data_IF_668287905157
#
_entry.id   IF_668287905157
#
_cell.length_a   1.000
_cell.length_b   1.000
_cell.length_c   1.000
_cell.angle_alpha   90.00
_cell.angle_beta   90.00
_cell.angle_gamma   90.00
#
_symmetry.space_group_name_H-M   'P 1'
#
loop_
_entity.id
_entity.type
_entity.pdbx_description
1 polymer ?
#
# COMPACT_ATOMS: atom_id res chain seq x y z
N UNK A 1 -37.21 -34.52 37.48
CA UNK A 1 -35.46 -34.55 37.81
C UNK A 1 -35.10 -33.90 36.04
N UNK A 2 -34.70 -32.83 36.50
CA UNK A 2 -33.98 -31.82 35.29
C UNK A 2 -33.17 -32.94 34.59
N UNK A 3 -33.47 -33.21 33.37
CA UNK A 3 -32.23 -34.04 32.18
C UNK A 3 -31.27 -32.98 32.29
N UNK A 4 -30.30 -33.93 32.44
CA UNK A 4 -28.77 -33.22 32.23
C UNK A 4 -28.30 -33.21 30.59
N UNK A 5 -27.95 -32.21 30.60
CA UNK A 5 -27.34 -32.07 29.02
C UNK A 5 -26.76 -33.18 28.40
N UNK A 6 -26.01 -33.57 27.52
CA UNK A 6 -25.91 -34.70 26.96
C UNK A 6 -23.94 -34.05 27.03
N UNK A 7 -23.14 -35.32 27.63
CA UNK A 7 -21.67 -34.82 28.12
C UNK A 7 -20.57 -34.16 26.50
N UNK A 8 -21.32 -34.20 25.65
CA UNK A 8 -20.58 -33.85 24.41
C UNK A 8 -21.00 -31.88 24.71
N UNK A 9 -22.71 -31.74 24.83
CA UNK A 9 -22.79 -30.25 24.95
C UNK A 9 -22.47 -29.86 26.09
N UNK A 10 -21.94 -30.17 27.03
CA UNK A 10 -21.27 -29.87 28.57
C UNK A 10 -19.29 -29.41 28.47
N UNK A 11 -19.19 -30.71 27.54
CA UNK A 11 -18.02 -30.26 26.83
C UNK A 11 -17.48 -29.25 26.18
N UNK A 12 -18.59 -28.80 25.21
CA UNK A 12 -18.21 -28.17 24.94
C UNK A 12 -18.62 -26.87 25.14
N UNK A 13 -19.94 -26.32 26.24
CA UNK A 13 -19.71 -25.03 26.70
C UNK A 13 -18.38 -24.83 28.08
N UNK A 14 -17.97 -26.07 28.63
CA UNK A 14 -17.08 -25.59 29.06
C UNK A 14 -15.97 -24.97 28.63
N UNK A 15 -15.61 -25.65 27.35
CA UNK A 15 -14.90 -24.96 26.33
C UNK A 15 -14.66 -23.91 26.07
N UNK A 16 -15.57 -23.28 25.29
CA UNK A 16 -16.17 -22.43 24.92
C UNK A 16 -16.09 -21.20 26.22
N UNK A 17 -16.26 -21.52 27.54
CA UNK A 17 -16.39 -20.42 29.02
C UNK A 17 -15.00 -20.90 29.50
N UNK A 18 -13.71 -21.46 29.22
CA UNK A 18 -12.64 -21.64 29.46
C UNK A 18 -11.61 -20.51 28.59
N UNK A 19 -12.38 -20.66 27.31
CA UNK A 19 -11.76 -20.11 26.15
C UNK A 19 -12.27 -17.95 26.00
N UNK A 20 -13.29 -18.16 26.78
CA UNK A 20 -14.18 -16.87 27.05
C UNK A 20 -13.35 -16.41 28.16
N UNK A 21 -12.54 -17.10 29.04
CA UNK A 21 -12.40 -16.63 30.63
C UNK A 21 -10.78 -16.08 30.82
N UNK A 22 -9.85 -17.31 29.56
CA UNK A 22 -8.44 -17.17 29.88
C UNK A 22 -8.27 -16.06 28.41
N UNK A 23 -7.43 -14.88 29.25
CA UNK A 23 -6.66 -13.80 28.24
C UNK A 23 -5.62 -14.27 27.68
N UNK A 24 -4.76 -15.51 28.01
CA UNK A 24 -3.59 -16.16 27.52
C UNK A 24 -4.14 -17.20 26.15
N UNK A 25 -5.49 -18.01 26.62
CA UNK A 25 -6.21 -18.64 25.52
C UNK A 25 -6.49 -17.76 24.56
N UNK A 26 -7.52 -16.73 24.56
CA UNK A 26 -8.12 -15.53 23.98
C UNK A 26 -6.81 -14.96 23.07
N UNK A 27 -5.78 -14.77 23.26
CA UNK A 27 -4.24 -14.83 22.49
C UNK A 27 -3.70 -15.87 21.38
N UNK A 28 -4.56 -17.20 21.40
CA UNK A 28 -4.04 -18.18 20.88
C UNK A 28 -5.55 -18.53 19.78
N UNK A 29 -6.77 -18.04 20.19
CA UNK A 29 -7.84 -17.55 19.01
C UNK A 29 -7.68 -16.95 18.02
N UNK A 30 -8.22 -17.74 16.81
CA UNK A 30 -8.26 -17.63 15.30
C UNK A 30 -9.36 -16.24 15.04
N UNK A 31 -8.16 -14.65 15.23
CA UNK A 31 -8.99 -14.01 14.65
C UNK A 31 -9.35 -13.64 13.68
N UNK A 32 -10.61 -13.00 12.85
CA UNK A 32 -11.22 -13.58 11.85
C UNK A 32 -11.40 -11.66 11.45
N UNK A 33 -12.14 -11.20 10.33
CA UNK A 33 -12.71 -10.58 10.33
C UNK A 33 -13.69 -10.71 8.79
N UNK A 34 -14.95 -10.14 9.01
CA UNK A 34 -16.32 -9.66 8.09
C UNK A 34 -15.58 -9.00 6.49
N UNK A 35 -15.67 -9.84 5.47
CA UNK A 35 -14.76 -9.04 4.40
C UNK A 35 -15.18 -9.27 3.02
N UNK A 36 -15.07 -8.41 2.24
CA UNK A 36 -15.09 -8.62 0.71
C UNK A 36 -14.24 -9.50 0.29
N UNK A 37 -13.75 -10.07 -0.97
CA UNK A 37 -12.76 -10.98 -1.21
C UNK A 37 -12.22 -9.69 -2.10
N UNK A 38 -10.82 -9.99 -2.52
CA UNK A 38 -9.36 -9.36 -3.39
C UNK A 38 -10.67 -9.51 -4.42
N UNK A 39 -10.84 -7.85 -5.09
CA UNK A 39 -11.17 -7.99 -6.49
C UNK A 39 -10.55 -8.42 -7.34
N UNK A 40 -11.35 -8.38 -8.80
CA UNK A 40 -10.20 -9.65 -10.26
C UNK A 40 -8.97 -8.39 -10.51
N UNK A 41 -9.25 -7.18 -10.24
CA UNK A 41 -8.26 -5.79 -10.60
C UNK A 41 -7.22 -6.09 -9.71
N UNK A 42 -7.30 -6.65 -8.66
CA UNK A 42 -5.98 -6.76 -7.82
C UNK A 42 -5.56 -8.44 -7.61
N UNK A 43 -6.08 -9.35 -8.77
CA UNK A 43 -6.46 -10.59 -8.55
C UNK A 43 -4.36 -11.33 -8.81
N UNK A 44 -4.22 -12.68 -8.73
CA UNK A 44 -2.69 -13.25 -9.15
C UNK A 44 -2.69 -12.49 -10.50
N UNK A 45 -3.05 -12.49 -11.62
CA UNK A 45 -2.80 -12.07 -12.71
C UNK A 45 -2.47 -10.92 -12.75
N UNK A 46 -3.21 -9.81 -12.91
CA UNK A 46 -2.49 -8.20 -12.64
C UNK A 46 -2.03 -7.96 -11.69
N UNK A 47 -1.32 -8.58 -10.63
CA UNK A 47 -0.47 -8.17 -9.88
C UNK A 47 0.96 -8.92 -10.77
N UNK A 48 0.79 -10.24 -11.30
CA UNK A 48 2.16 -10.58 -11.59
C UNK A 48 2.62 -9.56 -13.00
N UNK A 49 0.98 -9.43 -13.85
CA UNK A 49 1.33 -8.22 -15.02
C UNK A 49 2.33 -7.24 -14.46
N UNK A 50 1.64 -6.37 -13.78
CA UNK A 50 2.09 -5.52 -12.86
C UNK A 50 3.09 -5.44 -12.38
N UNK A 51 4.05 -7.07 -11.85
CA UNK A 51 5.45 -6.64 -11.64
C UNK A 51 6.23 -7.23 -12.72
N UNK A 52 5.91 -7.67 -14.00
CA UNK A 52 6.58 -7.89 -15.15
C UNK A 52 6.90 -6.69 -15.50
N UNK A 53 5.58 -5.82 -15.58
CA UNK A 53 5.90 -4.28 -16.49
C UNK A 53 6.95 -3.38 -15.81
N UNK A 54 6.92 -3.98 -14.41
CA UNK A 54 7.81 -2.71 -13.67
C UNK A 54 9.18 -3.08 -13.63
N UNK A 55 9.50 -4.77 -13.66
CA UNK A 55 10.92 -5.05 -14.07
C UNK A 55 11.15 -4.83 -15.38
N UNK A 56 10.22 -4.61 -16.22
CA UNK A 56 10.86 -4.35 -18.07
C UNK A 56 11.31 -3.12 -17.71
N UNK A 57 10.35 -2.24 -17.20
CA UNK A 57 11.06 -0.96 -17.67
C UNK A 57 11.98 -0.48 -16.93
N UNK A 58 12.54 -1.64 -15.67
CA UNK A 58 13.86 -0.97 -15.17
C UNK A 58 14.76 -1.91 -15.84
N UNK A 59 14.81 -2.76 -16.56
CA UNK A 59 15.81 -3.84 -17.27
C UNK A 59 15.77 -3.50 -18.79
N UNK A 60 14.50 -3.39 -19.19
CA UNK A 60 14.69 -2.66 -20.76
C UNK A 60 14.61 -1.41 -21.45
N UNK A 61 15.25 -0.84 -19.96
CA UNK A 61 15.16 0.64 -20.09
C UNK A 61 16.13 1.08 -21.48
N UNK A 62 16.79 0.37 -22.40
CA UNK A 62 17.36 0.52 -23.63
C UNK A 62 16.69 0.78 -24.74
N UNK A 63 15.20 0.25 -24.94
CA UNK A 63 14.71 0.09 -25.77
C UNK A 63 13.71 0.85 -26.25
N UNK A 64 13.50 2.23 -26.59
CA UNK A 64 12.13 3.60 -26.42
C UNK A 64 11.20 2.95 -26.58
N UNK A 65 10.77 2.19 -27.73
CA UNK A 65 9.20 1.56 -27.24
C UNK A 65 8.45 1.01 -26.58
N UNK A 66 9.53 -0.30 -26.01
CA UNK A 66 9.31 -0.99 -24.23
C UNK A 66 8.89 0.02 -23.21
N UNK A 67 10.31 1.22 -22.89
CA UNK A 67 10.20 2.29 -22.41
C UNK A 67 8.55 2.66 -22.43
N UNK A 68 8.05 3.54 -23.25
CA UNK A 68 7.39 4.44 -23.38
C UNK A 68 5.97 3.75 -22.97
N UNK A 69 5.53 2.35 -23.70
CA UNK A 69 4.54 1.82 -23.37
C UNK A 69 4.71 1.31 -21.88
N UNK A 70 5.98 0.86 -21.42
CA UNK A 70 5.84 0.16 -19.85
C UNK A 70 5.92 1.34 -18.91
N UNK A 71 6.53 3.14 -19.27
CA UNK A 71 6.27 3.56 -18.04
C UNK A 71 4.81 4.15 -18.15
N UNK A 72 4.17 4.03 -19.41
CA UNK A 72 2.37 4.51 -19.12
C UNK A 72 1.99 3.87 -18.38
N UNK A 73 2.05 2.43 -18.35
CA UNK A 73 1.24 0.79 -17.50
C UNK A 73 1.61 1.39 -15.84
N UNK A 74 3.22 1.59 -15.63
CA UNK A 74 4.05 1.76 -14.43
C UNK A 74 3.31 3.40 -13.81
N UNK A 75 2.95 4.11 -14.67
CA UNK A 75 2.30 5.27 -13.65
C UNK A 75 0.62 5.26 -13.91
N UNK A 76 -0.15 4.60 -14.73
CA UNK A 76 -1.46 4.41 -14.83
C UNK A 76 -2.01 3.67 -13.26
N UNK A 77 -1.14 2.63 -13.70
CA UNK A 77 -1.86 1.45 -12.48
C UNK A 77 -1.71 2.07 -11.01
N UNK A 78 -0.44 2.77 -10.52
CA UNK A 78 -0.21 3.31 -9.55
C UNK A 78 -2.09 4.51 -8.87
N UNK A 79 -2.02 5.08 -9.95
CA UNK A 79 -2.79 5.79 -10.01
C UNK A 79 -4.03 5.90 -9.76
N UNK A 80 -4.82 4.36 -10.62
CA UNK A 80 -6.11 3.48 -10.37
C UNK A 80 -6.00 3.53 -9.61
N UNK A 81 -4.85 2.64 -8.27
CA UNK A 81 -4.86 2.06 -7.23
C UNK A 81 -5.19 3.30 -5.88
N UNK A 82 -4.23 4.18 -6.20
CA UNK A 82 -4.24 5.64 -5.57
C UNK A 82 -5.61 6.27 -5.25
N UNK A 83 -6.78 6.60 -6.21
CA UNK A 83 -8.26 6.74 -6.61
C UNK A 83 -8.98 5.75 -5.37
N UNK A 84 -8.59 4.39 -5.93
CA UNK A 84 -9.28 3.04 -5.35
C UNK A 84 -9.47 3.26 -4.09
N UNK A 85 -7.85 3.53 -2.91
CA UNK A 85 -7.50 4.06 -1.72
C UNK A 85 -8.44 5.04 -1.26
N UNK A 86 -8.75 6.03 -1.89
CA UNK A 86 -9.13 7.37 -1.83
C UNK A 86 -10.79 6.32 -1.48
N UNK A 87 -11.10 5.70 -2.23
CA UNK A 87 -12.62 5.61 -2.50
C UNK A 87 -13.05 4.56 -1.08
N UNK A 88 -12.48 3.65 -1.03
CA UNK A 88 -12.04 2.44 0.29
C UNK A 88 -12.24 3.71 1.43
N UNK A 89 -11.57 4.50 1.53
CA UNK A 89 -11.27 5.73 2.38
C UNK A 89 -12.56 6.23 2.92
N UNK A 90 -13.09 6.91 1.66
CA UNK A 90 -14.18 7.69 1.87
C UNK A 90 -15.87 6.84 2.25
N UNK A 91 -15.61 5.58 1.78
CA UNK A 91 -16.74 4.86 1.75
C UNK A 91 -16.70 3.41 2.78
N UNK A 92 -15.66 3.62 3.91
CA UNK A 92 -15.62 2.98 4.67
C UNK A 92 -17.17 2.44 5.59
N UNK A 93 -17.29 0.85 6.15
CA UNK A 93 -18.25 0.69 6.81
C UNK A 93 -17.64 -0.35 7.67
N UNK A 94 -18.19 0.34 9.30
CA UNK A 94 -18.01 -0.31 10.18
C UNK A 94 -18.14 -1.47 10.44
N UNK A 95 -17.61 -2.94 10.63
CA UNK A 95 -17.68 -4.20 11.04
C UNK A 95 -17.79 -4.81 9.78
N UNK A 96 -17.35 -4.25 8.56
CA UNK A 96 -16.40 -5.30 7.37
C UNK A 96 -15.73 -4.32 7.22
N UNK A 97 -14.75 -5.32 6.13
CA UNK A 97 -13.11 -4.43 5.67
C UNK A 97 -13.06 -5.25 4.06
N UNK A 98 -12.39 -4.12 3.10
CA UNK A 98 -12.68 -4.63 1.63
C UNK A 98 -11.44 -5.00 1.78
N UNK A 99 -10.77 -6.14 1.24
CA UNK A 99 -9.36 -6.38 0.80
C UNK A 99 -8.46 -6.21 -0.42
N UNK A 100 -9.27 -5.59 -1.15
CA UNK A 100 -8.87 -4.53 -1.74
C UNK A 100 -7.89 -3.78 -1.27
N UNK A 101 -7.81 -3.11 -0.08
CA UNK A 101 -6.70 -2.49 0.72
C UNK A 101 -5.34 -3.02 0.55
N UNK A 102 -5.48 -3.97 0.80
CA UNK A 102 -3.97 -4.87 0.38
C UNK A 102 -3.41 -4.75 -1.10
N UNK A 103 -4.19 -4.93 -2.14
CA UNK A 103 -4.26 -5.22 -3.36
C UNK A 103 -3.82 -3.79 -3.78
N UNK A 104 -4.36 -2.50 -3.30
CA UNK A 104 -4.20 -1.07 -3.55
C UNK A 104 -2.89 -0.61 -2.75
N UNK A 105 -2.64 -1.00 -2.14
CA UNK A 105 -1.09 -0.69 -1.22
C UNK A 105 0.00 -1.34 -2.12
N UNK A 106 -0.26 -2.50 -2.23
CA UNK A 106 0.69 -3.13 -2.90
C UNK A 106 1.18 -2.52 -4.00
N UNK A 107 0.61 -2.28 -4.97
CA UNK A 107 0.66 -1.46 -6.42
C UNK A 107 0.93 -0.17 -6.07
N UNK A 108 0.50 1.06 -5.27
CA UNK A 108 0.38 2.23 -4.42
C UNK A 108 2.14 2.61 -3.68
N UNK A 109 2.32 1.37 -3.22
CA UNK A 109 3.62 1.53 -2.45
C UNK A 109 4.55 1.04 -3.49
N UNK A 110 4.67 0.50 -4.57
CA UNK A 110 5.73 0.40 -5.64
C UNK A 110 5.48 1.01 -6.62
N UNK A 111 4.74 1.57 -6.53
CA UNK A 111 5.12 2.78 -7.60
C UNK A 111 5.05 3.96 -7.09
N UNK A 112 4.82 4.73 -5.70
CA UNK A 112 5.56 5.93 -5.40
C UNK A 112 6.82 5.29 -5.06
N UNK A 113 7.45 4.37 -4.64
CA UNK A 113 8.76 4.11 -4.65
C UNK A 113 9.89 3.79 -6.19
N UNK A 114 9.57 3.66 -6.91
CA UNK A 114 10.02 3.38 -8.13
C UNK A 114 9.70 4.81 -9.30
N UNK A 115 8.83 5.47 -9.11
CA UNK A 115 8.52 6.37 -9.73
C UNK A 115 9.70 7.58 -9.83
N UNK A 116 10.12 7.76 -8.41
CA UNK A 116 11.16 9.33 -8.02
C UNK A 116 12.36 8.44 -8.75
N UNK A 117 12.74 6.97 -8.26
CA UNK A 117 13.75 7.06 -9.08
C UNK A 117 13.89 6.76 -10.12
N UNK A 118 13.27 6.20 -11.14
CA UNK A 118 12.92 5.72 -12.73
C UNK A 118 13.22 7.83 -13.12
N UNK A 119 12.49 8.96 -12.98
CA UNK A 119 12.62 10.15 -13.17
C UNK A 119 13.52 10.39 -12.91
N UNK A 120 14.48 10.35 -11.42
CA UNK A 120 15.33 11.48 -11.42
C UNK A 120 16.69 11.05 -12.01
N UNK A 121 16.74 10.03 -12.79
CA UNK A 121 18.25 9.85 -13.54
C UNK A 121 17.80 10.31 -14.67
N UNK A 122 16.39 10.98 -15.37
CA UNK A 122 16.07 11.03 -16.47
C UNK A 122 16.04 12.72 -16.59
N UNK A 123 16.77 13.17 -17.12
CA UNK A 123 17.30 14.74 -17.95
C UNK A 123 16.33 15.06 -18.59
N UNK A 124 15.86 14.30 -19.07
CA UNK A 124 14.76 14.67 -20.17
C UNK A 124 13.22 14.92 -19.54
N UNK A 125 13.16 14.48 -18.45
CA UNK A 125 11.77 14.41 -17.85
C UNK A 125 11.90 15.53 -16.56
N UNK A 126 12.82 15.72 -15.89
CA UNK A 126 13.19 17.38 -15.41
C UNK A 126 12.66 18.15 -15.97
N UNK A 127 13.80 18.46 -17.37
CA UNK A 127 13.58 19.90 -18.08
C UNK A 127 12.07 19.93 -18.59
N UNK A 128 11.42 19.47 -18.78
CA UNK A 128 10.12 19.88 -19.60
C UNK A 128 8.48 19.54 -19.29
N UNK A 129 7.46 20.21 -19.69
CA UNK A 129 6.37 20.13 -18.81
C UNK A 129 6.09 18.72 -18.59
N UNK A 130 6.90 17.59 -18.26
CA UNK A 130 6.81 16.26 -18.15
C UNK A 130 6.65 16.34 -16.49
N UNK A 131 7.07 17.55 -16.03
CA UNK A 131 7.72 17.71 -14.38
C UNK A 131 6.33 18.06 -13.73
N UNK A 132 5.40 18.63 -14.17
CA UNK A 132 4.25 18.97 -13.83
C UNK A 132 3.04 17.92 -13.30
N UNK A 133 3.24 17.23 -14.38
CA UNK A 133 2.59 15.60 -14.29
C UNK A 133 2.53 14.72 -13.69
N UNK A 134 4.40 14.79 -13.24
CA UNK A 134 4.75 14.03 -12.02
C UNK A 134 4.54 14.36 -10.81
N UNK A 135 4.79 16.15 -10.76
CA UNK A 135 4.31 16.08 -9.37
C UNK A 135 2.91 16.06 -9.08
N UNK A 136 1.63 16.19 -9.47
CA UNK A 136 0.71 16.02 -9.07
C UNK A 136 0.26 14.27 -9.41
N UNK A 137 0.93 13.60 -10.22
CA UNK A 137 1.02 12.09 -9.85
C UNK A 137 1.39 11.75 -8.53
N UNK A 138 2.32 12.10 -8.11
CA UNK A 138 3.25 12.20 -6.59
C UNK A 138 1.87 12.44 -6.00
N UNK A 139 1.55 13.60 -5.82
CA UNK A 139 0.45 14.20 -5.06
C UNK A 139 -0.61 13.03 -4.93
N UNK A 140 -1.54 12.49 -5.67
CA UNK A 140 -2.24 11.54 -5.99
C UNK A 140 -2.38 10.39 -5.56
N UNK A 141 -1.05 9.87 -5.69
CA UNK A 141 -0.31 8.38 -4.53
C UNK A 141 -0.17 8.38 -3.24
N UNK A 142 0.28 9.84 -2.65
CA UNK A 142 0.81 10.04 -1.32
C UNK A 142 -0.79 10.37 -0.95
N UNK A 143 -1.63 10.87 -1.37
CA UNK A 143 -3.09 10.93 -0.81
C UNK A 143 -3.75 9.53 -0.58
N UNK A 144 -3.24 8.60 -1.75
CA UNK A 144 -4.15 7.58 -1.86
C UNK A 144 -3.17 6.43 -0.62
N UNK A 145 -1.96 6.56 -0.53
CA UNK A 145 -1.79 5.82 0.78
C UNK A 145 -1.47 6.73 2.03
N UNK A 146 -2.16 7.62 2.53
CA UNK A 146 -2.35 8.64 3.00
C UNK A 146 -4.15 7.89 3.64
N UNK A 147 -4.75 7.59 2.52
CA UNK A 147 -6.18 7.23 2.92
C UNK A 147 -6.40 5.64 3.30
N UNK A 148 -5.24 5.02 2.54
CA UNK A 148 -5.10 3.22 3.04
C UNK A 148 -5.00 3.16 4.25
N UNK A 149 -3.54 4.29 4.37
CA UNK A 149 -2.73 3.59 6.09
C UNK A 149 -4.16 4.26 6.96
N UNK A 150 -5.68 4.97 6.67
CA UNK A 150 -6.54 5.54 7.59
C UNK A 150 -7.63 4.21 7.71
N UNK A 151 -7.21 3.59 6.84
CA UNK A 151 -8.49 2.54 6.51
C UNK A 151 -7.56 1.61 7.38
N UNK A 152 -6.42 1.00 7.01
CA UNK A 152 -5.50 0.14 8.43
C UNK A 152 -5.80 0.01 9.19
N UNK A 153 -5.53 1.33 9.73
CA UNK A 153 -5.92 1.83 10.97
C UNK A 153 -7.20 2.14 11.33
N UNK A 154 -8.44 1.62 10.83
CA UNK A 154 -9.48 1.72 10.83
C UNK A 154 -10.11 0.44 11.20
N UNK A 155 -9.79 -0.98 10.64
CA UNK A 155 -9.80 -1.84 10.72
C UNK A 155 -9.42 -2.82 11.85
N UNK A 156 -10.45 -3.72 11.98
CA UNK A 156 -10.74 -4.42 13.44
C UNK A 156 -10.63 -5.38 12.89
N UNK A 157 -10.24 -6.19 14.11
CA UNK A 157 -10.51 -8.32 13.64
C UNK A 157 -11.18 -8.29 14.96
N UNK A 158 -11.90 -9.35 14.86
CA UNK A 158 -12.73 -10.36 16.26
C UNK A 158 -11.99 -11.69 16.74
N UNK A 159 -11.89 -11.80 17.85
CA UNK A 159 -11.68 -13.11 18.08
C UNK A 159 -12.85 -13.82 17.32
N UNK A 160 -12.16 -15.39 17.17
CA UNK A 160 -13.37 -16.69 16.92
C UNK A 160 -13.10 -18.02 17.74
N UNK A 161 -14.39 -17.69 18.90
CA UNK A 161 -14.34 -18.99 19.62
C UNK A 161 -15.15 -19.78 19.51
N UNK A 162 -15.88 -19.96 18.39
CA UNK A 162 -16.37 -21.44 17.70
C UNK A 162 -16.44 -21.41 16.22
N UNK A 163 -16.13 -22.66 15.92
CA UNK A 163 -15.96 -23.55 14.52
C UNK A 163 -17.11 -23.33 13.77
N UNK A 164 -18.30 -23.36 14.49
CA UNK A 164 -19.55 -23.17 13.56
C UNK A 164 -20.13 -24.74 14.27
N UNK A 165 -19.45 -25.65 15.11
CA UNK A 165 -19.86 -26.91 15.78
C UNK A 165 -19.70 -27.12 17.05
N UNK A 166 -19.48 -25.95 17.72
CA UNK A 166 -19.45 -25.80 19.31
C UNK A 166 -17.53 -26.21 20.16
N UNK A 167 -16.52 -26.35 18.82
CA UNK A 167 -15.34 -26.17 19.40
C UNK A 167 -14.47 -24.85 19.15
N UNK A 168 -13.82 -24.68 19.92
CA UNK A 168 -12.55 -23.43 20.17
C UNK A 168 -11.82 -23.57 18.66
N UNK A 169 -11.54 -22.56 17.93
CA UNK A 169 -10.74 -22.44 16.85
C UNK A 169 -9.78 -21.76 17.18
N UNK A 170 -8.63 -22.30 17.05
CA UNK A 170 -7.32 -22.09 17.66
C UNK A 170 -6.43 -21.61 16.03
N UNK A 171 -4.90 -20.88 16.33
CA UNK A 171 -4.30 -20.04 14.98
C UNK A 171 -3.53 -21.07 14.26
N UNK A 172 -4.00 -21.18 13.11
CA UNK A 172 -3.13 -22.48 11.95
C UNK A 172 -4.11 -23.47 12.10
N UNK A 173 -5.15 -23.67 12.72
CA UNK A 173 -5.96 -24.87 12.46
C UNK A 173 -6.78 -24.45 11.05
N UNK A 174 -7.05 -25.02 9.96
CA UNK A 174 -7.94 -25.07 8.78
C UNK A 174 -9.44 -24.23 9.16
N UNK A 175 -9.40 -23.34 8.72
CA UNK A 175 -10.69 -22.54 8.52
C UNK A 175 -11.70 -23.18 8.28
N UNK A 176 -12.85 -22.98 9.13
CA UNK A 176 -14.06 -23.83 8.13
C UNK A 176 -14.91 -22.64 7.41
N UNK A 177 -14.16 -22.42 6.63
CA UNK A 177 -15.49 -21.77 5.56
C UNK A 177 -16.67 -22.00 5.27
N UNK A 178 -17.93 -20.68 5.94
CA UNK A 178 -19.40 -21.25 5.61
C UNK A 178 -19.78 -21.74 6.90
N UNK A 179 -18.97 -22.58 7.98
CA UNK A 179 -19.73 -22.88 9.21
C UNK A 179 -19.58 -21.71 10.46
N UNK A 180 -18.31 -21.34 10.49
CA UNK A 180 -17.96 -20.39 11.40
C UNK A 180 -18.52 -18.93 11.15
N UNK A 181 -19.03 -18.72 11.73
CA UNK A 181 -19.89 -17.24 11.71
C UNK A 181 -19.20 -15.95 12.82
N UNK A 182 -18.34 -16.94 13.92
CA UNK A 182 -18.01 -16.74 14.92
C UNK A 182 -18.51 -15.10 15.71
N UNK A 183 -19.94 -15.31 15.98
CA UNK A 183 -20.49 -14.00 16.46
C UNK A 183 -20.68 -13.07 15.54
N UNK A 184 -20.52 -12.72 14.01
CA UNK A 184 -20.51 -11.86 13.39
C UNK A 184 -22.09 -12.23 12.36
N UNK A 185 -22.13 -11.02 11.84
CA UNK A 185 -23.33 -11.45 10.59
C UNK A 185 -22.38 -10.46 9.17
N UNK A 186 -22.58 -11.55 7.96
CA UNK A 186 -21.51 -11.13 7.26
C UNK A 186 -22.40 -11.84 6.53
N UNK A 187 -23.49 -12.03 5.90
CA UNK A 187 -23.99 -12.49 4.87
C UNK A 187 -24.49 -11.26 3.76
N UNK A 188 -25.07 -11.58 2.41
CA UNK A 188 -25.43 -10.69 1.55
C UNK A 188 -26.87 -9.92 1.79
N UNK A 189 -27.33 -10.62 2.79
CA UNK A 189 -29.01 -10.08 2.73
C UNK A 189 -29.01 -9.13 4.44
N UNK A 190 -28.20 -9.68 5.38
CA UNK A 190 -28.06 -8.83 6.38
C UNK A 190 -27.10 -8.21 7.17
N UNK A 191 -25.67 -8.61 6.19
CA UNK A 191 -24.72 -7.94 6.59
C UNK A 191 -24.22 -6.62 5.70
N UNK A 192 -23.22 -5.96 6.41
CA UNK A 192 -22.90 -4.53 5.45
C UNK A 192 -22.70 -4.98 4.09
N UNK A 193 -23.76 -3.64 3.79
CA UNK A 193 -23.66 -3.71 2.25
C UNK A 193 -22.22 -2.28 1.83
N UNK A 194 -21.40 -2.90 0.72
CA UNK A 194 -20.48 -1.24 0.13
C UNK A 194 -21.16 -1.06 -1.04
N UNK A 195 -21.22 0.32 -1.23
CA UNK A 195 -21.46 0.75 -2.81
C UNK A 195 -20.34 0.55 -3.45
N UNK A 196 -19.03 -0.28 -3.55
CA UNK A 196 -18.34 -0.56 -4.42
C UNK A 196 -18.49 -1.73 -4.57
N UNK A 197 -19.29 -2.22 -3.94
CA UNK A 197 -19.64 -4.09 -3.92
C UNK A 197 -20.75 -4.09 -4.22
N UNK A 198 -21.32 -4.54 -5.81
CA UNK A 198 -22.62 -4.71 -6.22
C UNK A 198 -23.16 -5.89 -6.83
N UNK A 199 -24.15 -6.57 -7.24
CA UNK A 199 -24.31 -7.74 -8.16
C UNK A 199 -23.29 -8.73 -7.98
N UNK A 200 -22.55 -9.30 -8.87
CA UNK A 200 -21.96 -10.32 -8.54
C UNK A 200 -20.60 -10.12 -7.74
N UNK A 201 -20.53 -8.85 -7.31
CA UNK A 201 -19.37 -8.78 -6.51
C UNK A 201 -19.80 -8.52 -4.60
N UNK A 202 -21.03 -8.60 -4.31
CA UNK A 202 -21.70 -8.29 -3.14
C UNK A 202 -21.49 -9.48 -2.20
N UNK A 203 -20.50 -10.71 -2.49
CA UNK A 203 -20.08 -11.99 -1.63
C UNK A 203 -19.32 -11.18 -0.44
N UNK A 204 -19.99 -11.49 0.56
CA UNK A 204 -19.12 -11.36 1.91
C UNK A 204 -18.91 -12.30 2.33
N UNK A 205 -17.70 -12.51 2.94
CA UNK A 205 -17.45 -13.84 3.85
C UNK A 205 -16.55 -13.59 5.45
N UNK A 206 -16.66 -14.67 6.37
CA UNK A 206 -15.44 -14.70 7.38
C UNK A 206 -14.73 -14.96 7.18
N UNK A 207 -13.79 -14.81 7.30
CA UNK A 207 -12.51 -15.36 7.04
C UNK A 207 -11.16 -14.85 7.74
N UNK A 208 -10.38 -15.72 8.07
CA UNK A 208 -8.96 -15.01 9.11
C UNK A 208 -8.36 -14.39 8.81
N UNK A 209 -8.00 -13.38 9.94
CA UNK A 209 -7.29 -11.71 9.44
C UNK A 209 -6.08 -12.43 9.16
N UNK A 210 -5.45 -11.53 8.19
CA UNK A 210 -4.29 -11.58 8.05
C UNK A 210 -3.01 -11.54 9.21
N UNK A 211 -1.64 -12.86 9.15
CA UNK A 211 -1.31 -12.80 9.86
C UNK A 211 0.23 -12.37 9.85
N UNK A 212 0.74 -12.74 8.03
CA UNK A 212 2.17 -12.34 7.76
C UNK A 212 1.97 -10.70 7.79
N UNK A 213 0.98 -9.96 7.25
CA UNK A 213 0.57 -8.54 7.27
C UNK A 213 -0.26 -7.82 8.15
N UNK A 214 -0.62 -8.06 8.96
CA UNK A 214 -1.61 -7.81 10.10
C UNK A 214 -2.27 -6.10 10.01
N UNK A 215 -3.25 -6.15 10.16
CA UNK A 215 -3.82 -4.78 9.80
C UNK A 215 -2.56 -3.50 10.85
N UNK A 216 -2.05 -3.69 12.13
CA UNK A 216 -1.20 -2.51 12.39
C UNK A 216 -0.19 -2.76 12.01
N UNK A 217 0.36 -3.70 11.16
CA UNK A 217 1.70 -4.17 10.92
C UNK A 217 1.53 -3.30 9.31
N UNK A 218 0.27 -3.44 8.57
CA UNK A 218 0.00 -2.57 7.45
C UNK A 218 -0.12 -1.26 7.42
N UNK A 219 -0.74 -0.79 8.68
CA UNK A 219 -0.41 0.95 8.94
C UNK A 219 0.58 1.35 9.05
N UNK A 220 1.78 0.90 9.69
CA UNK A 220 3.21 1.04 9.97
C UNK A 220 4.06 1.00 8.58
N UNK A 221 3.97 -0.06 7.78
CA UNK A 221 4.41 -0.11 6.33
C UNK A 221 3.60 0.95 5.61
N UNK A 222 2.38 1.12 5.56
CA UNK A 222 1.72 2.01 4.79
C UNK A 222 2.25 3.25 5.01
N UNK A 223 2.48 4.18 6.06
CA UNK A 223 3.03 5.25 6.92
C UNK A 223 4.07 5.47 6.46
N UNK A 224 5.18 4.54 6.44
CA UNK A 224 6.56 4.68 5.92
C UNK A 224 6.63 4.90 4.34
N UNK A 225 6.14 3.98 4.19
CA UNK A 225 5.48 4.32 2.42
C UNK A 225 5.79 5.79 1.52
N UNK A 226 5.21 6.57 3.02
CA UNK A 226 4.68 7.84 2.33
C UNK A 226 6.04 8.95 2.51
N UNK A 227 6.77 8.45 3.47
CA UNK A 227 8.21 8.85 3.88
C UNK A 227 8.88 9.54 2.65
N UNK A 228 9.04 8.65 1.59
CA UNK A 228 9.55 8.98 -0.14
C UNK A 228 8.98 9.69 -0.88
N UNK A 229 7.66 9.67 -1.04
CA UNK A 229 6.75 10.51 -1.89
C UNK A 229 6.84 11.89 -1.07
N UNK A 230 6.67 12.28 -0.04
CA UNK A 230 6.84 13.41 0.60
C UNK A 230 7.48 14.34 0.54
N UNK A 231 8.70 13.62 0.45
CA UNK A 231 10.17 14.23 0.16
C UNK A 231 10.64 14.53 -1.17
N UNK A 232 10.16 13.42 -2.01
CA UNK A 232 10.42 13.81 -3.24
C UNK A 232 8.99 14.59 -4.09
N UNK A 233 7.91 15.40 -3.40
CA UNK A 233 7.08 16.02 -3.37
C UNK A 233 7.67 17.56 -3.25
N UNK A 234 8.32 17.39 -1.93
CA UNK A 234 9.07 19.03 -1.01
C UNK A 234 9.66 19.29 -2.11
N UNK A 235 10.91 18.36 -2.54
CA UNK A 235 12.12 18.33 -3.46
C UNK A 235 11.39 19.17 -4.76
N UNK A 236 10.46 18.28 -5.61
CA UNK A 236 10.19 18.27 -6.94
C UNK A 236 9.58 20.15 -6.91
N UNK A 237 8.45 20.33 -5.56
CA UNK A 237 7.85 21.90 -5.32
C UNK A 237 8.93 22.97 -5.58
N UNK A 238 10.10 22.73 -4.54
CA UNK A 238 11.09 23.62 -4.46
C UNK A 238 12.14 23.94 -5.19
N UNK A 239 12.42 23.18 -6.36
CA UNK A 239 12.93 23.20 -7.90
C UNK A 239 12.04 23.93 -8.59
N UNK A 240 10.48 23.48 -8.66
CA UNK A 240 9.44 24.23 -9.47
C UNK A 240 9.55 25.50 -9.31
N UNK A 241 9.29 25.99 -7.88
CA UNK A 241 9.61 27.60 -7.23
C UNK A 241 10.92 28.37 -7.75
N UNK A 242 12.04 27.33 -7.54
CA UNK A 242 13.47 28.15 -8.41
C UNK A 242 13.49 28.17 -9.60
N UNK A 243 13.07 27.42 -10.24
CA UNK A 243 13.10 27.64 -11.80
C UNK A 243 11.90 29.04 -12.04
N UNK A 244 10.56 29.21 -11.52
CA UNK A 244 9.89 30.35 -11.92
C UNK A 244 10.48 31.50 -11.51
N UNK A 245 11.06 31.24 -10.20
CA UNK A 245 11.43 32.48 -9.49
C UNK A 245 12.74 32.78 -10.70
N UNK A 246 13.88 31.91 -10.90
CA UNK A 246 15.43 32.51 -11.99
C UNK A 246 14.45 33.03 -13.33
N UNK A 247 13.12 32.35 -13.85
CA UNK A 247 12.71 32.63 -15.02
C UNK A 247 12.18 34.14 -14.79
N UNK A 248 11.41 34.61 -13.79
CA UNK A 248 10.67 35.98 -13.63
C UNK A 248 11.73 37.19 -13.32
N UNK A 249 12.83 36.86 -12.19
CA UNK A 249 13.71 38.06 -11.94
C UNK A 249 14.86 37.73 -11.91
N UNK A 250 15.64 36.92 -12.71
CA UNK A 250 17.16 36.62 -12.69
C UNK A 250 17.72 35.88 -11.72
N UNK A 251 18.70 35.00 -12.05
CA UNK A 251 18.98 34.06 -11.16
C UNK A 251 19.18 34.70 -9.61
N UNK A 252 19.18 33.92 -8.24
CA UNK A 252 19.24 34.62 -6.56
C UNK A 252 20.92 34.08 -6.40
N UNK A 253 21.51 35.43 -5.92
CA UNK A 253 23.01 34.82 -5.26
C UNK A 253 23.15 33.45 -4.12
N UNK A 254 23.77 32.85 -4.50
CA UNK A 254 23.63 31.42 -4.16
C UNK A 254 23.61 32.06 -1.83
N UNK A 255 24.13 33.21 -1.76
CA UNK A 255 24.55 33.47 -0.03
C UNK A 255 23.60 34.47 0.14
N UNK A 256 22.78 34.75 -0.44
CA UNK A 256 21.83 35.93 -0.17
C UNK A 256 20.48 35.37 1.00
N UNK A 257 20.66 35.73 2.17
CA UNK A 257 19.48 35.38 2.87
C UNK A 257 18.54 35.58 2.32
N UNK A 258 17.48 34.72 2.86
CA UNK A 258 15.67 34.94 2.33
C UNK A 258 15.28 35.99 3.36
N UNK A 259 14.53 37.14 3.15
CA UNK A 259 13.78 37.73 4.10
C UNK A 259 12.74 36.96 4.49
N UNK A 260 12.49 37.13 5.60
CA UNK A 260 11.48 36.59 6.67
C UNK A 260 11.42 35.24 6.69
N UNK A 261 12.70 34.31 6.39
CA UNK A 261 13.15 33.36 7.17
C UNK A 261 13.63 33.00 8.00
N UNK A 262 14.00 32.18 9.11
CA UNK A 262 15.31 32.03 9.67
C UNK A 262 16.55 31.90 9.55
N UNK A 263 17.21 32.98 8.59
CA UNK A 263 18.55 32.85 8.02
C UNK A 263 18.60 31.86 7.02
N UNK A 264 17.88 31.63 6.53
CA UNK A 264 17.87 30.20 5.30
C UNK A 264 18.44 31.18 4.46
N UNK A 265 19.41 30.48 3.41
CA UNK A 265 20.25 30.86 2.40
C UNK A 265 19.39 29.62 0.89
N UNK A 266 19.60 30.08 -0.24
CA UNK A 266 19.63 29.27 -1.31
C UNK A 266 20.63 27.90 -1.89
N UNK A 267 21.77 28.72 -1.05
CA UNK A 267 22.62 27.66 -0.81
C UNK A 267 22.80 26.34 0.02
N UNK A 268 22.11 26.68 1.08
CA UNK A 268 21.75 26.21 2.17
C UNK A 268 20.72 25.10 1.98
N UNK A 269 19.53 25.51 1.23
CA UNK A 269 18.66 24.58 0.29
C UNK A 269 19.49 23.94 -0.21
N UNK A 270 19.91 23.90 -1.44
CA UNK A 270 20.96 23.24 -1.91
C UNK A 270 21.26 21.64 -1.66
N UNK A 271 21.70 22.03 -0.19
CA UNK A 271 22.65 21.08 0.72
C UNK A 271 21.71 20.33 1.15
N UNK A 272 20.44 21.00 1.28
CA UNK A 272 19.27 20.19 2.09
C UNK A 272 18.97 18.66 1.03
N UNK A 273 18.64 19.72 -0.10
CA UNK A 273 18.04 19.06 -1.33
C UNK A 273 18.54 18.17 -1.58
N UNK A 274 20.09 17.73 -1.92
CA UNK A 274 21.28 17.13 -2.19
C UNK A 274 21.01 16.12 -0.91
N UNK A 275 20.90 16.27 0.46
CA UNK A 275 21.21 14.98 1.27
C UNK A 275 19.82 14.84 1.04
N UNK A 276 18.83 14.85 0.92
CA UNK A 276 17.61 14.56 0.67
C UNK A 276 17.48 13.23 -0.42
N UNK A 277 18.52 14.02 -1.50
CA UNK A 277 18.55 13.47 -2.65
C UNK A 277 19.29 11.86 -2.84
N UNK A 278 20.24 12.09 -1.69
CA UNK A 278 21.26 10.79 -1.18
C UNK A 278 20.06 10.03 -0.72
N UNK A 279 19.23 10.10 0.66
CA UNK A 279 18.40 9.54 1.05
C UNK A 279 17.27 8.93 0.03
N UNK A 280 16.74 9.59 -0.63
CA UNK A 280 16.26 8.77 -1.70
C UNK A 280 16.69 7.55 -2.43
N UNK A 281 18.08 7.92 -3.23
CA UNK A 281 18.47 6.90 -3.89
C UNK A 281 18.85 6.04 -2.99
N UNK A 282 19.14 5.40 -2.05
CA UNK A 282 20.07 4.77 -0.90
C UNK A 282 18.35 3.56 -0.99
N UNK A 283 17.30 4.08 -0.64
CA UNK A 283 16.23 3.42 -0.34
C UNK A 283 15.82 2.62 -2.37
N UNK A 284 16.43 3.46 -3.04
CA UNK A 284 16.77 2.84 -4.51
C UNK A 284 17.49 1.92 -4.81
N UNK A 285 18.42 1.88 -4.14
CA UNK A 285 19.70 1.09 -4.55
C UNK A 285 19.81 -0.15 -4.74
N UNK A 286 19.13 -1.43 -4.31
CA UNK A 286 18.80 -2.91 -4.14
C UNK A 286 18.36 -3.07 -5.46
N UNK A 287 17.73 -2.21 -6.25
CA UNK A 287 17.21 -2.45 -7.33
C UNK A 287 17.80 -1.94 -8.74
N UNK A 288 19.12 -1.52 -8.70
CA UNK A 288 19.82 -0.44 -9.79
C UNK A 288 21.23 -0.86 -9.34
N UNK A 289 21.53 -2.65 -9.18
CA UNK A 289 23.10 -1.99 -9.97
C UNK A 289 23.50 -3.29 -10.93
N UNK A 290 23.76 -2.81 -12.02
CA UNK A 290 23.94 -3.53 -13.28
C UNK A 290 25.72 -3.62 -13.06
N UNK A 291 26.03 -4.92 -13.19
CA UNK A 291 27.41 -4.89 -13.34
C UNK A 291 27.55 -4.70 -14.88
N UNK A 292 28.70 -4.73 -15.38
CA UNK A 292 29.14 -4.52 -16.04
C UNK A 292 29.18 -5.62 -17.26
N UNK A 293 28.18 -6.01 -18.12
CA UNK A 293 28.11 -7.20 -18.82
C UNK A 293 29.66 -6.77 -19.54
N UNK A 294 30.04 -8.66 -19.60
CA UNK A 294 31.20 -8.63 -20.14
C UNK A 294 31.60 -8.67 -21.68
N UNK A 295 30.27 -8.30 -22.16
CA UNK A 295 30.52 -8.22 -23.88
C UNK A 295 31.19 -7.20 -24.24
N UNK A 296 31.70 -6.61 -24.34
CA UNK A 296 32.58 -4.94 -24.89
C UNK A 296 34.18 -4.54 -24.84
N UNK A 297 34.90 -6.24 -24.41
CA UNK A 297 36.19 -6.29 -25.03
C UNK A 297 36.79 -6.94 -26.24
N UNK A 298 35.85 -7.20 -27.28
CA UNK A 298 36.64 -7.87 -28.21
C UNK A 298 35.85 -6.74 -29.80
N UNK A 299 36.64 -5.79 -29.86
CA UNK A 299 36.48 -4.68 -31.52
C UNK A 299 37.64 -3.86 -30.97
N UNK A 300 38.94 -4.40 -30.54
CA UNK A 300 40.09 -3.50 -30.86
C UNK A 300 41.21 -3.90 -30.95
N UNK A 301 41.31 -4.79 -32.05
CA UNK A 301 42.79 -5.52 -32.70
C UNK A 301 42.27 -5.38 -33.98
#
# INVERSE_FOLDING_TARGET
MPVLPPFDLLHHLVGRTVANNSPELQAQLQSVVCSWPVSGEYGPGSRILYYVFVATCVLARKTVWLRNACLAAALILPAIAAVHGILLASLHRDGAVDMDIYGAFQICSIGILTAPATVRLSNTYFNNPGRNVLFVWTMLLLAGLIALTVEFFRSQTAPCIDDGHGQPLYRGTPFPYGDAMCGMVCTVEDGPSSPMRDGSADNIYVVPAPNILSFGAATLVSAACCIPGALSMVTTYHKILQTNWSRRFGGPDADEVISGTNGATVGGMKTVNNGIGRLLSVVEIPVVRDDPSPFEKTLSS
#
